data_IF_732748206226
#
_entry.id   IF_732748206226
#
_cell.length_a   1.000
_cell.length_b   1.000
_cell.length_c   1.000
_cell.angle_alpha   90.00
_cell.angle_beta   90.00
_cell.angle_gamma   90.00
#
_symmetry.space_group_name_H-M   'P 1'
#
loop_
_entity.id
_entity.type
_entity.pdbx_description
1 polymer ?
#
# COMPACT_ATOMS: atom_id res chain seq x y z
N UNK A 1 16.11 -32.44 -40.40
CA UNK A 1 15.43 -30.93 -41.41
C UNK A 1 14.71 -31.11 -42.61
N UNK A 2 14.65 -32.14 -43.10
CA UNK A 2 13.43 -32.38 -44.21
C UNK A 2 11.93 -32.87 -43.50
N UNK A 3 12.01 -33.36 -42.33
CA UNK A 3 10.42 -33.60 -41.54
C UNK A 3 9.64 -31.96 -41.00
N UNK A 4 11.12 -31.22 -40.60
CA UNK A 4 10.19 -29.74 -40.34
C UNK A 4 9.92 -28.90 -41.74
N UNK A 5 10.35 -29.10 -42.61
CA UNK A 5 10.31 -28.28 -43.91
C UNK A 5 8.72 -29.32 -44.94
N UNK A 6 8.63 -30.52 -44.68
CA UNK A 6 7.14 -31.30 -44.74
C UNK A 6 5.93 -30.80 -43.98
N UNK A 7 6.36 -30.73 -43.12
CA UNK A 7 5.24 -30.34 -41.92
C UNK A 7 5.11 -29.36 -41.73
N UNK A 8 5.81 -28.08 -42.55
CA UNK A 8 5.85 -26.28 -42.61
C UNK A 8 5.90 -25.73 -41.08
N UNK A 9 6.97 -26.27 -40.24
CA UNK A 9 7.01 -25.89 -39.53
C UNK A 9 6.30 -26.24 -38.39
N UNK A 10 4.71 -26.96 -38.11
CA UNK A 10 4.24 -27.18 -37.23
C UNK A 10 4.31 -28.19 -36.41
N UNK A 11 4.95 -27.72 -35.26
CA UNK A 11 5.66 -28.51 -34.47
C UNK A 11 4.75 -29.86 -33.67
N UNK A 12 3.13 -29.63 -33.39
CA UNK A 12 2.50 -30.97 -33.17
C UNK A 12 2.14 -31.63 -34.76
N UNK A 13 2.30 -30.89 -35.57
CA UNK A 13 2.35 -32.32 -36.76
C UNK A 13 3.69 -33.23 -36.74
N UNK A 14 5.11 -32.35 -36.58
CA UNK A 14 6.27 -32.88 -36.86
C UNK A 14 6.05 -34.12 -35.37
N UNK A 15 6.15 -33.50 -34.72
CA UNK A 15 5.97 -34.87 -33.56
C UNK A 15 5.18 -36.34 -33.94
N UNK A 16 3.58 -35.33 -34.19
CA UNK A 16 3.05 -37.19 -34.56
C UNK A 16 3.56 -37.70 -35.99
N UNK A 17 4.12 -36.77 -36.42
CA UNK A 17 5.29 -37.54 -37.91
C UNK A 17 6.24 -38.12 -37.09
N UNK A 18 7.04 -37.88 -36.32
CA UNK A 18 8.43 -38.50 -36.21
C UNK A 18 9.19 -39.49 -35.86
N UNK A 19 9.35 -40.18 -36.65
CA UNK A 19 9.60 -41.89 -36.58
C UNK A 19 10.84 -41.90 -36.09
N UNK A 20 11.34 -42.35 -34.99
CA UNK A 20 12.64 -42.57 -34.15
C UNK A 20 12.92 -44.13 -33.68
N UNK A 21 13.58 -44.67 -33.18
CA UNK A 21 13.56 -45.57 -32.43
C UNK A 21 13.83 -45.14 -30.70
N UNK A 22 13.92 -44.37 -30.55
CA UNK A 22 13.98 -43.66 -29.36
C UNK A 22 12.76 -42.32 -29.03
N UNK A 23 11.95 -42.26 -28.25
CA UNK A 23 10.64 -41.60 -27.91
C UNK A 23 11.70 -40.05 -27.61
N UNK A 24 10.80 -39.13 -27.90
CA UNK A 24 11.61 -37.70 -28.01
C UNK A 24 10.38 -36.70 -27.66
N UNK A 25 10.83 -35.85 -26.54
CA UNK A 25 9.43 -35.28 -26.37
C UNK A 25 9.41 -34.13 -27.56
N UNK A 26 8.54 -33.50 -28.02
CA UNK A 26 8.60 -32.08 -28.72
C UNK A 26 10.17 -31.54 -28.52
N UNK A 27 9.75 -30.73 -27.24
CA UNK A 27 10.74 -29.73 -26.67
C UNK A 27 12.12 -30.48 -26.82
N UNK A 28 12.64 -31.38 -26.61
CA UNK A 28 14.12 -32.05 -26.87
C UNK A 28 13.72 -32.06 -28.63
N UNK A 29 13.19 -32.29 -29.28
CA UNK A 29 12.98 -32.06 -31.22
C UNK A 29 13.55 -30.63 -31.18
N UNK A 30 12.74 -29.41 -30.35
CA UNK A 30 13.10 -27.87 -30.60
C UNK A 30 14.24 -27.86 -30.10
N UNK A 31 15.08 -28.46 -29.59
CA UNK A 31 16.21 -27.78 -28.39
C UNK A 31 16.93 -28.23 -30.00
N UNK A 32 17.28 -29.69 -30.47
CA UNK A 32 18.20 -30.13 -31.86
C UNK A 32 18.14 -29.59 -32.97
N UNK A 33 16.66 -29.20 -33.13
CA UNK A 33 16.55 -27.85 -34.32
C UNK A 33 17.10 -26.19 -33.82
N UNK A 34 16.65 -25.76 -33.25
CA UNK A 34 17.23 -24.36 -32.73
C UNK A 34 19.05 -24.71 -32.74
N UNK A 35 19.07 -25.33 -31.72
CA UNK A 35 20.71 -25.84 -31.78
C UNK A 35 21.62 -25.89 -33.24
N UNK A 36 21.03 -26.52 -34.17
CA UNK A 36 21.74 -26.93 -35.52
C UNK A 36 21.42 -25.71 -35.89
N UNK A 37 20.03 -24.98 -36.03
CA UNK A 37 19.86 -23.43 -36.81
C UNK A 37 20.81 -22.44 -36.43
N UNK A 38 20.96 -22.36 -35.42
CA UNK A 38 22.00 -21.21 -34.37
C UNK A 38 23.50 -21.77 -35.02
N UNK A 39 23.82 -23.03 -34.97
CA UNK A 39 25.33 -23.09 -35.79
C UNK A 39 25.23 -22.72 -37.33
N UNK A 40 24.07 -23.34 -37.92
CA UNK A 40 23.94 -22.80 -39.43
C UNK A 40 23.96 -21.39 -39.71
N UNK A 41 23.42 -20.67 -38.43
CA UNK A 41 23.54 -19.52 -39.04
C UNK A 41 24.71 -18.53 -38.42
N UNK A 42 25.20 -19.12 -37.54
CA UNK A 42 26.84 -18.80 -37.24
C UNK A 42 27.62 -19.22 -38.43
N UNK A 43 27.37 -19.85 -38.55
CA UNK A 43 28.56 -20.29 -39.93
C UNK A 43 28.27 -19.46 -41.43
N UNK A 44 27.18 -18.96 -41.82
CA UNK A 44 26.96 -18.22 -43.07
C UNK A 44 26.93 -17.14 -42.67
N UNK A 45 27.03 -16.43 -41.19
CA UNK A 45 27.01 -14.94 -40.97
C UNK A 45 28.28 -15.36 -40.16
N UNK A 46 29.04 -15.10 -39.89
CA UNK A 46 29.62 -15.12 -38.45
C UNK A 46 29.28 -13.83 -37.49
N UNK A 47 29.46 -14.47 -35.96
CA UNK A 47 29.11 -13.34 -35.04
C UNK A 47 29.63 -11.97 -35.40
N UNK A 48 30.45 -11.76 -35.68
CA UNK A 48 31.56 -10.35 -36.11
C UNK A 48 30.92 -10.15 -37.12
N UNK A 49 30.05 -9.96 -38.23
CA UNK A 49 29.18 -9.75 -39.35
C UNK A 49 27.63 -9.48 -39.22
N UNK A 50 27.57 -9.94 -38.05
CA UNK A 50 25.79 -10.17 -37.99
C UNK A 50 24.92 -9.09 -38.22
N UNK A 51 23.84 -9.26 -38.20
CA UNK A 51 23.18 -7.50 -38.32
C UNK A 51 22.41 -7.40 -37.08
N UNK A 52 21.94 -6.72 -36.44
CA UNK A 52 20.91 -6.61 -35.09
C UNK A 52 19.99 -7.24 -35.24
N UNK A 53 18.87 -7.52 -36.27
CA UNK A 53 18.00 -8.70 -36.13
C UNK A 53 18.34 -9.92 -36.15
N UNK A 54 19.47 -10.52 -37.30
CA UNK A 54 20.40 -12.00 -37.23
C UNK A 54 20.93 -12.24 -35.70
N UNK A 55 21.47 -11.20 -35.23
CA UNK A 55 22.05 -11.26 -33.47
C UNK A 55 21.03 -11.72 -32.92
N UNK A 56 20.03 -11.21 -32.68
CA UNK A 56 18.89 -11.35 -31.61
C UNK A 56 17.80 -13.11 -32.19
N UNK A 57 17.74 -12.95 -33.48
CA UNK A 57 17.59 -14.59 -33.57
C UNK A 57 18.67 -15.50 -33.47
N UNK A 58 19.70 -15.33 -33.60
CA UNK A 58 20.69 -16.60 -32.99
C UNK A 58 20.79 -16.73 -31.28
N UNK A 59 20.67 -15.17 -30.51
CA UNK A 59 20.65 -15.52 -29.04
C UNK A 59 19.16 -15.97 -29.03
N UNK A 60 18.05 -15.57 -29.51
CA UNK A 60 17.09 -16.41 -28.98
C UNK A 60 16.72 -17.83 -29.33
N UNK A 61 17.70 -18.27 -30.91
CA UNK A 61 17.91 -19.67 -30.89
C UNK A 61 18.84 -20.57 -29.92
N UNK A 62 19.88 -20.08 -29.65
CA UNK A 62 20.97 -20.37 -28.74
C UNK A 62 20.51 -20.88 -27.25
N UNK A 63 19.37 -19.41 -26.74
CA UNK A 63 19.09 -19.50 -25.26
C UNK A 63 18.23 -20.61 -24.93
N UNK A 64 16.91 -21.40 -25.92
CA UNK A 64 16.25 -22.27 -25.70
C UNK A 64 16.84 -23.06 -24.83
N UNK A 65 15.80 -23.61 -24.18
CA UNK A 65 15.73 -24.14 -23.10
C UNK A 65 14.30 -25.43 -23.31
N UNK A 66 15.03 -26.90 -23.15
CA UNK A 66 13.79 -27.76 -23.41
C UNK A 66 13.13 -27.62 -21.57
N UNK A 67 13.37 -27.88 -20.70
CA UNK A 67 13.18 -28.04 -19.31
C UNK A 67 12.21 -26.88 -18.94
N UNK A 68 12.73 -25.98 -19.41
CA UNK A 68 11.77 -24.69 -19.12
C UNK A 68 10.95 -24.25 -19.81
N UNK A 69 11.13 -24.78 -21.28
CA UNK A 69 9.71 -24.39 -22.27
C UNK A 69 8.68 -25.80 -21.89
N UNK A 70 8.94 -26.82 -21.38
CA UNK A 70 8.28 -27.84 -20.86
C UNK A 70 7.38 -27.50 -19.67
N UNK A 71 7.93 -26.65 -18.68
CA UNK A 71 7.76 -26.36 -17.58
C UNK A 71 6.51 -25.41 -17.95
N UNK A 72 6.54 -24.56 -18.70
CA UNK A 72 5.71 -23.21 -19.33
C UNK A 72 4.98 -24.06 -19.92
N UNK A 73 4.72 -25.38 -20.62
CA UNK A 73 3.66 -25.66 -21.18
C UNK A 73 2.81 -26.27 -20.15
N UNK A 74 3.53 -26.80 -19.39
CA UNK A 74 2.60 -27.46 -18.47
C UNK A 74 2.07 -26.55 -17.20
N UNK A 75 2.34 -25.19 -17.40
CA UNK A 75 1.50 -24.34 -16.88
C UNK A 75 0.54 -23.67 -17.19
N UNK A 76 0.54 -23.79 -18.83
CA UNK A 76 -0.36 -23.16 -19.66
C UNK A 76 -1.43 -24.14 -19.73
N UNK A 77 -1.14 -25.59 -19.20
CA UNK A 77 -1.95 -26.63 -19.54
C UNK A 77 -2.67 -26.65 -18.11
N UNK A 78 -2.24 -26.77 -16.98
CA UNK A 78 -2.76 -26.02 -15.80
C UNK A 78 -3.83 -25.19 -15.85
N UNK A 79 -3.11 -23.35 -16.34
CA UNK A 79 -4.46 -22.36 -16.87
C UNK A 79 -5.42 -22.79 -17.52
N UNK A 80 -5.10 -23.40 -18.61
CA UNK A 80 -6.18 -24.48 -19.72
C UNK A 80 -7.48 -24.57 -18.91
N UNK A 81 -6.56 -25.32 -17.92
CA UNK A 81 -7.92 -26.47 -17.09
C UNK A 81 -8.36 -25.98 -15.81
N UNK A 82 -8.05 -24.90 -15.61
CA UNK A 82 -8.58 -24.06 -14.43
C UNK A 82 -10.03 -23.08 -14.48
N UNK A 83 -10.57 -23.89 -13.29
CA UNK A 83 -11.90 -23.39 -13.23
C UNK A 83 -12.08 -21.79 -12.74
N UNK A 84 -13.24 -21.06 -12.81
CA UNK A 84 -13.50 -19.66 -12.41
C UNK A 84 -13.30 -20.07 -10.80
N UNK A 85 -14.18 -20.94 -10.38
CA UNK A 85 -14.30 -21.08 -8.97
C UNK A 85 -12.59 -21.25 -8.08
N UNK A 86 -12.34 -21.86 -8.60
CA UNK A 86 -10.40 -22.35 -8.13
C UNK A 86 -10.02 -21.17 -8.25
N UNK A 87 -10.51 -19.79 -9.33
CA UNK A 87 -9.21 -19.07 -9.30
C UNK A 87 -9.83 -17.75 -7.85
N UNK A 88 -11.43 -17.79 -8.15
CA UNK A 88 -11.64 -17.07 -6.44
C UNK A 88 -11.12 -17.26 -5.73
N UNK A 89 -11.32 -18.48 -5.21
CA UNK A 89 -10.67 -19.82 -4.03
C UNK A 89 -9.39 -19.05 -3.47
N UNK A 90 -8.18 -19.49 -4.49
CA UNK A 90 -6.86 -19.37 -4.57
C UNK A 90 -6.13 -17.29 -4.37
N UNK A 91 -7.11 -17.11 -5.04
CA UNK A 91 -7.26 -15.10 -4.81
C UNK A 91 -7.59 -15.04 -2.87
N UNK A 92 -8.42 -15.37 -2.47
CA UNK A 92 -8.71 -15.96 -1.25
C UNK A 92 -7.65 -15.89 0.13
N UNK A 93 -7.39 -17.17 -0.22
CA UNK A 93 -6.18 -17.96 0.28
C UNK A 93 -4.95 -17.39 0.14
N UNK A 94 -4.51 -16.72 -1.24
CA UNK A 94 -3.21 -16.03 -1.03
C UNK A 94 -3.48 -14.37 -0.08
N UNK A 95 -5.02 -13.62 -0.37
CA UNK A 95 -5.50 -12.86 0.86
C UNK A 95 -4.88 -13.34 2.34
N UNK A 96 -5.59 -14.08 3.09
CA UNK A 96 -5.66 -14.89 3.74
C UNK A 96 -4.27 -15.19 4.43
N UNK A 97 -3.31 -16.30 3.43
CA UNK A 97 -1.58 -16.27 3.89
C UNK A 97 -0.50 -14.68 3.87
N UNK A 98 -1.24 -13.36 3.04
CA UNK A 98 -0.42 -12.71 3.34
C UNK A 98 -0.93 -11.86 4.63
N UNK A 99 -2.14 -12.01 5.09
CA UNK A 99 -2.84 -11.19 6.37
C UNK A 99 -2.13 -12.52 7.58
N UNK A 100 -1.62 -13.99 7.52
CA UNK A 100 -1.10 -14.42 8.57
C UNK A 100 0.18 -14.03 8.37
N UNK A 101 0.66 -13.84 7.64
CA UNK A 101 2.53 -13.73 7.20
C UNK A 101 2.98 -12.06 8.00
N UNK A 102 1.69 -11.09 7.56
CA UNK A 102 1.71 -9.73 8.20
C UNK A 102 1.83 -9.94 10.25
N UNK A 103 1.00 -10.70 10.45
CA UNK A 103 0.30 -11.28 11.66
C UNK A 103 1.69 -11.86 12.41
N UNK A 104 2.22 -12.99 11.69
CA UNK A 104 3.40 -13.40 12.38
C UNK A 104 4.50 -12.41 12.45
N UNK A 105 4.86 -11.60 11.55
CA UNK A 105 6.20 -10.55 11.50
C UNK A 105 5.84 -9.54 13.10
N UNK A 106 4.24 -9.26 13.33
CA UNK A 106 4.04 -8.47 14.10
C UNK A 106 4.33 -9.03 15.57
N UNK A 107 3.68 -10.72 15.66
CA UNK A 107 4.36 -11.50 16.99
C UNK A 107 5.76 -11.79 16.95
N UNK A 108 6.25 -11.69 16.23
CA UNK A 108 7.89 -12.17 16.13
C UNK A 108 8.29 -10.92 16.51
N UNK A 109 8.18 -9.51 16.06
CA UNK A 109 8.38 -8.30 16.69
C UNK A 109 8.29 -7.89 18.07
N UNK A 110 6.85 -8.60 18.95
CA UNK A 110 6.80 -8.49 19.85
C UNK A 110 7.54 -9.09 20.45
N UNK A 111 7.32 -10.08 20.23
CA UNK A 111 8.40 -11.50 21.11
C UNK A 111 9.95 -10.97 21.19
N UNK A 112 10.29 -10.45 19.79
CA UNK A 112 11.68 -9.46 20.66
C UNK A 112 11.59 -8.63 21.64
N UNK A 113 11.07 -7.77 21.18
CA UNK A 113 11.00 -6.78 22.39
C UNK A 113 10.67 -7.29 23.80
N UNK A 114 9.62 -8.27 24.00
CA UNK A 114 9.61 -9.03 25.05
C UNK A 114 11.16 -9.71 25.79
N UNK A 115 11.54 -10.09 24.74
CA UNK A 115 12.81 -10.99 25.13
C UNK A 115 14.20 -9.87 25.44
N UNK A 116 13.84 -8.94 24.74
CA UNK A 116 15.07 -7.60 24.57
C UNK A 116 14.33 -6.49 26.32
N UNK A 117 12.88 -6.55 26.76
CA UNK A 117 13.28 -6.18 28.09
C UNK A 117 13.41 -7.26 29.14
N UNK A 118 13.18 -8.86 29.15
CA UNK A 118 13.67 -9.54 30.08
C UNK A 118 14.93 -9.74 29.86
N UNK A 119 15.85 -9.79 28.91
CA UNK A 119 17.35 -9.17 28.41
C UNK A 119 18.34 -7.78 28.96
N UNK A 120 17.70 -7.25 29.66
CA UNK A 120 17.70 -6.19 29.96
C UNK A 120 19.07 -5.85 30.88
N UNK A 121 20.42 -5.73 30.36
CA UNK A 121 21.27 -6.16 31.64
C UNK A 121 21.20 -5.89 32.77
N UNK A 122 20.88 -6.68 34.05
CA UNK A 122 20.83 -6.33 35.00
C UNK A 122 22.31 -5.87 35.91
N UNK A 123 21.99 -4.41 35.82
CA UNK A 123 23.09 -3.60 36.54
C UNK A 123 24.58 -4.22 37.44
N UNK A 124 25.42 -4.97 36.42
CA UNK A 124 26.85 -4.85 37.11
C UNK A 124 26.82 -4.34 37.90
N UNK A 125 26.60 -3.04 37.57
CA UNK A 125 27.18 -1.33 38.15
C UNK A 125 26.81 -1.38 39.60
N UNK A 126 27.95 -1.90 40.55
CA UNK A 126 28.20 -1.42 42.10
C UNK A 126 27.05 -0.05 42.13
N UNK A 127 26.46 -0.08 42.64
CA UNK A 127 25.06 1.37 43.09
C UNK A 127 25.97 2.19 44.28
N UNK A 128 27.35 2.41 43.73
CA UNK A 128 27.96 3.40 44.39
C UNK A 128 28.50 4.67 43.34
N UNK A 129 28.78 4.24 42.22
CA UNK A 129 28.89 5.04 41.28
C UNK A 129 28.49 6.44 41.07
N UNK A 130 27.01 6.43 41.31
CA UNK A 130 26.09 7.72 41.03
C UNK A 130 25.57 8.39 42.92
N UNK A 131 26.52 8.14 43.64
CA UNK A 131 26.18 8.55 45.25
C UNK A 131 26.31 9.96 45.05
N UNK A 132 27.43 10.41 44.50
CA UNK A 132 27.46 12.22 44.26
C UNK A 132 26.71 13.07 43.43
N UNK A 133 25.77 14.09 43.80
CA UNK A 133 25.53 14.94 43.50
C UNK A 133 25.63 16.13 41.74
N UNK A 134 27.37 15.63 41.67
CA UNK A 134 27.70 15.68 40.83
C UNK A 134 27.98 14.97 39.68
N UNK A 135 28.43 13.58 39.83
CA UNK A 135 27.86 12.54 39.03
C UNK A 135 26.65 12.19 38.67
N UNK A 136 25.39 12.50 39.65
CA UNK A 136 24.35 12.56 38.67
C UNK A 136 24.30 13.49 37.85
N UNK A 137 24.60 14.92 38.15
CA UNK A 137 24.47 15.49 36.94
C UNK A 137 25.36 16.03 35.23
N UNK A 138 26.40 14.63 35.78
CA UNK A 138 27.51 14.43 34.50
C UNK A 138 26.50 13.15 34.01
N UNK A 139 25.61 12.32 34.53
CA UNK A 139 24.84 11.22 33.64
C UNK A 139 23.46 11.82 33.16
N UNK A 140 23.43 12.95 34.07
CA UNK A 140 22.29 13.77 33.42
C UNK A 140 22.24 14.25 31.89
N UNK A 141 23.82 14.96 31.68
CA UNK A 141 23.82 15.81 30.75
C UNK A 141 24.26 14.76 29.29
N UNK A 142 24.73 13.42 29.87
CA UNK A 142 25.15 12.29 28.65
C UNK A 142 23.81 11.84 28.76
N UNK A 143 22.63 11.33 29.34
CA UNK A 143 21.12 11.07 29.19
C UNK A 143 20.54 12.15 28.09
N UNK A 144 20.98 13.42 27.95
CA UNK A 144 20.43 14.64 27.41
C UNK A 144 20.69 14.50 26.46
N UNK A 145 21.93 13.87 25.70
CA UNK A 145 23.05 14.20 24.70
C UNK A 145 22.96 13.07 23.72
N UNK A 146 22.16 11.53 24.38
CA UNK A 146 21.87 10.20 23.86
C UNK A 146 20.25 10.48 23.90
N UNK A 147 19.64 10.81 24.28
CA UNK A 147 18.16 11.71 23.70
C UNK A 147 18.06 12.10 22.52
N UNK A 148 18.71 13.61 22.16
CA UNK A 148 19.27 14.24 20.96
C UNK A 148 19.57 12.80 20.08
N UNK A 149 20.68 12.03 20.19
CA UNK A 149 20.90 11.17 19.12
C UNK A 149 19.78 10.06 18.93
N UNK A 150 19.12 9.60 19.23
CA UNK A 150 18.44 8.91 19.29
C UNK A 150 17.06 9.74 18.11
N UNK A 151 16.78 10.84 18.74
CA UNK A 151 16.00 11.12 18.18
C UNK A 151 16.05 11.80 16.67
N UNK A 152 17.55 11.95 16.43
CA UNK A 152 17.73 12.08 15.46
C UNK A 152 17.93 11.07 14.14
N UNK A 153 18.19 10.01 14.73
CA UNK A 153 18.22 8.64 14.07
C UNK A 153 16.46 7.78 13.87
N UNK A 154 15.99 8.36 14.67
CA UNK A 154 14.12 7.94 14.14
C UNK A 154 13.87 8.68 12.90
N UNK A 155 14.25 10.50 12.93
CA UNK A 155 14.21 10.99 11.85
C UNK A 155 14.78 10.40 10.17
N UNK A 156 16.04 10.10 10.64
CA UNK A 156 16.78 9.46 9.42
C UNK A 156 16.80 8.31 9.31
N UNK A 157 15.17 7.41 8.56
CA UNK A 157 14.97 6.33 8.22
C UNK A 157 13.80 6.00 7.08
N UNK A 158 14.07 7.40 6.29
CA UNK A 158 13.42 7.27 5.16
C UNK A 158 14.34 8.29 3.81
N UNK A 159 14.60 7.97 2.56
CA UNK A 159 15.24 8.74 1.55
C UNK A 159 16.71 8.87 1.43
N UNK A 160 17.36 9.21 0.69
CA UNK A 160 18.51 9.43 -0.09
C UNK A 160 19.79 8.38 0.57
N UNK A 161 19.83 7.17 -0.26
CA UNK A 161 21.56 7.07 -0.27
C UNK A 161 21.93 6.95 -1.88
N UNK A 162 23.21 8.19 -2.18
CA UNK A 162 23.52 8.54 -3.40
C UNK A 162 24.33 7.49 -4.00
N UNK A 163 23.96 6.68 -5.17
CA UNK A 163 24.09 5.85 -6.08
C UNK A 163 25.76 6.02 -6.84
N UNK A 164 26.13 5.82 -6.97
CA UNK A 164 27.86 5.81 -7.43
C UNK A 164 27.27 5.92 -9.30
N UNK A 165 27.90 6.64 -10.24
CA UNK A 165 28.22 6.17 -11.24
C UNK A 165 28.21 4.89 -12.28
N UNK A 166 27.59 4.29 -13.44
CA UNK A 166 27.85 3.72 -13.90
C UNK A 166 26.96 4.35 -15.54
N UNK A 167 27.75 4.26 -16.57
CA UNK A 167 27.31 4.51 -18.01
C UNK A 167 25.94 3.28 -18.84
N UNK A 168 24.86 3.81 -19.01
CA UNK A 168 23.94 2.82 -20.13
C UNK A 168 22.92 1.72 -20.01
N UNK A 169 22.24 1.78 -20.00
CA UNK A 169 21.13 1.36 -21.31
C UNK A 169 19.38 2.20 -20.85
N UNK A 170 18.78 2.05 -21.98
CA UNK A 170 17.74 2.79 -21.96
C UNK A 170 16.79 1.38 -21.69
N UNK A 171 15.95 1.29 -20.00
CA UNK A 171 14.61 1.02 -19.67
C UNK A 171 13.71 1.27 -20.43
N UNK A 172 12.42 0.69 -20.06
CA UNK A 172 11.22 1.51 -20.74
C UNK A 172 10.61 2.19 -19.91
N UNK A 173 9.37 3.41 -20.01
CA UNK A 173 9.12 3.85 -19.28
C UNK A 173 7.86 3.24 -18.06
N UNK A 174 8.01 3.61 -16.69
CA UNK A 174 6.83 3.20 -16.25
C UNK A 174 5.23 2.23 -16.54
N UNK A 175 4.92 1.51 -16.24
CA UNK A 175 3.53 1.11 -17.67
C UNK A 175 2.65 2.88 -16.13
N UNK A 176 1.48 3.13 -17.24
CA UNK A 176 0.62 3.87 -16.54
C UNK A 176 -0.17 3.13 -14.95
N UNK A 177 -0.57 3.56 -14.24
CA UNK A 177 -1.13 2.37 -13.16
C UNK A 177 -2.37 1.95 -13.55
N UNK A 178 -2.49 0.54 -13.22
CA UNK A 178 -3.48 0.72 -13.84
C UNK A 178 -5.20 1.21 -13.05
N UNK A 179 -5.32 1.38 -14.74
CA UNK A 179 -6.73 2.15 -14.48
C UNK A 179 -8.15 1.39 -13.60
N UNK A 180 -8.52 1.92 -12.73
CA UNK A 180 -9.35 1.16 -11.40
C UNK A 180 -10.42 0.60 -12.27
N UNK A 181 -10.31 -1.08 -12.33
CA UNK A 181 -11.53 -2.03 -12.94
C UNK A 181 -12.11 -1.41 -11.96
N UNK A 182 -13.33 -1.02 -12.72
CA UNK A 182 -14.84 -0.26 -12.49
C UNK A 182 -15.55 -2.11 -10.95
N UNK A 183 -14.94 -2.28 -10.22
CA UNK A 183 -15.53 -3.10 -9.46
C UNK A 183 -17.31 -2.76 -9.69
N UNK A 184 -17.58 -3.63 -10.01
CA UNK A 184 -18.97 -3.34 -10.08
C UNK A 184 -19.46 -3.35 -8.68
N UNK A 185 -20.34 -2.22 -8.37
CA UNK A 185 -20.44 -1.93 -6.84
C UNK A 185 -21.89 -1.48 -6.50
N UNK A 186 -22.73 -2.04 -7.30
CA UNK A 186 -23.77 -2.52 -7.03
C UNK A 186 -24.35 -3.20 -5.99
N UNK A 187 -23.66 -3.06 -4.78
CA UNK A 187 -24.50 -3.25 -3.71
C UNK A 187 -25.85 -2.82 -3.77
N UNK A 188 -27.64 -4.24 -3.20
CA UNK A 188 -28.51 -3.38 -3.08
C UNK A 188 -28.82 -2.48 -2.24
N UNK A 189 -29.76 -1.80 -2.10
CA UNK A 189 -29.92 -0.90 -1.24
C UNK A 189 -30.03 -1.28 0.08
N UNK A 190 -30.41 -2.03 0.64
CA UNK A 190 -31.08 -3.48 1.13
C UNK A 190 -29.41 -3.54 2.29
N UNK A 191 -28.55 -4.02 1.29
CA UNK A 191 -27.02 -4.77 1.28
C UNK A 191 -26.94 -3.38 1.87
N UNK A 192 -26.06 -2.57 1.14
CA UNK A 192 -25.47 -1.07 1.59
C UNK A 192 -26.20 -0.68 3.53
N UNK A 193 -27.35 -0.34 3.64
CA UNK A 193 -27.82 -0.45 5.10
C UNK A 193 -27.37 -0.86 6.11
N UNK A 194 -27.62 -2.80 5.19
CA UNK A 194 -26.79 -3.42 6.91
C UNK A 194 -25.63 -3.72 6.81
N UNK A 195 -24.55 -3.11 5.67
CA UNK A 195 -23.05 -2.96 5.99
C UNK A 195 -22.48 -1.28 6.59
N UNK A 196 -23.62 -0.34 6.26
CA UNK A 196 -23.33 0.76 7.06
C UNK A 196 -22.40 1.61 5.78
N UNK A 197 -22.32 0.92 4.33
CA UNK A 197 -21.92 1.28 3.23
C UNK A 197 -22.15 2.92 3.25
N UNK A 198 -21.98 4.04 3.18
CA UNK A 198 -23.08 4.85 2.41
C UNK A 198 -21.84 5.22 1.06
N UNK A 199 -22.27 5.36 0.06
CA UNK A 199 -21.81 5.65 -1.22
C UNK A 199 -21.77 7.52 -0.89
N UNK A 200 -20.90 7.52 -0.57
CA UNK A 200 -20.82 9.64 -0.40
C UNK A 200 -20.52 10.34 -2.09
N UNK A 201 -21.66 11.14 -1.87
CA UNK A 201 -21.71 11.39 -3.10
C UNK A 201 -20.90 13.23 -3.20
N UNK A 202 -20.06 12.93 -2.09
CA UNK A 202 -19.12 14.06 -1.74
C UNK A 202 -17.84 13.78 -1.87
N UNK A 203 -16.93 14.32 -2.64
CA UNK A 203 -15.35 13.96 -3.03
C UNK A 203 -14.75 14.26 -2.09
N UNK A 204 -14.75 12.72 -1.05
CA UNK A 204 -13.55 13.04 -0.13
C UNK A 204 -11.96 13.35 -0.34
N UNK A 205 -11.92 13.80 0.90
CA UNK A 205 -9.97 13.78 0.50
C UNK A 205 -9.42 12.47 -0.02
N UNK A 206 -8.65 12.09 -0.91
CA UNK A 206 -7.72 11.00 -1.23
C UNK A 206 -7.26 10.30 0.44
N UNK A 207 -7.68 8.91 0.41
CA UNK A 207 -7.53 8.21 1.74
C UNK A 207 -8.61 7.32 2.36
N UNK A 208 -8.40 6.74 3.73
CA UNK A 208 -9.14 6.19 4.24
C UNK A 208 -9.96 7.26 5.83
N UNK A 209 -11.11 7.58 5.54
CA UNK A 209 -11.68 7.92 6.34
C UNK A 209 -12.48 7.31 7.20
N UNK A 210 -12.13 7.42 8.17
CA UNK A 210 -13.60 6.81 9.41
C UNK A 210 -14.68 7.88 9.73
N UNK A 211 -15.96 6.32 10.13
CA UNK A 211 -16.94 7.80 10.56
C UNK A 211 -16.72 8.23 11.74
N UNK A 212 -15.94 7.78 12.82
CA UNK A 212 -15.34 8.58 13.93
C UNK A 212 -15.27 10.09 13.42
N UNK A 213 -14.70 9.82 12.45
CA UNK A 213 -13.73 11.41 11.96
C UNK A 213 -14.97 12.44 11.40
N UNK A 214 -16.39 12.17 10.96
CA UNK A 214 -17.48 12.70 10.96
C UNK A 214 -18.13 13.31 12.00
N UNK A 215 -17.47 12.49 13.87
CA UNK A 215 -17.86 13.38 14.58
C UNK A 215 -17.24 14.05 15.17
N UNK A 216 -15.96 13.88 14.88
CA UNK A 216 -14.57 14.72 15.85
C UNK A 216 -14.46 15.91 14.82
N UNK A 217 -14.37 15.91 13.50
CA UNK A 217 -13.52 17.47 13.22
C UNK A 217 -14.95 18.43 13.01
N UNK A 218 -16.00 18.35 12.83
CA UNK A 218 -17.15 18.97 13.10
C UNK A 218 -17.04 20.01 14.88
N UNK A 219 -16.37 19.75 15.39
CA UNK A 219 -16.59 19.80 16.77
C UNK A 219 -14.98 20.94 16.99
N UNK A 220 -14.06 20.63 16.41
CA UNK A 220 -12.53 21.28 16.02
C UNK A 220 -12.60 22.73 14.88
N UNK A 221 -13.26 23.68 15.66
CA UNK A 221 -12.67 25.07 14.73
C UNK A 221 -11.65 25.35 14.45
N UNK A 222 -10.80 26.51 13.55
CA UNK A 222 -9.93 26.81 13.30
C UNK A 222 -9.54 27.77 14.59
N UNK A 223 -10.39 28.31 15.30
CA UNK A 223 -10.12 29.03 16.35
C UNK A 223 -10.36 28.25 17.95
N UNK A 224 -9.64 28.24 18.72
CA UNK A 224 -10.01 27.72 20.16
C UNK A 224 -10.87 27.52 21.11
N UNK A 225 -11.03 29.37 21.08
CA UNK A 225 -12.08 30.01 21.52
C UNK A 225 -13.06 29.40 20.99
N UNK A 226 -13.54 29.28 19.45
CA UNK A 226 -14.32 28.63 19.18
C UNK A 226 -15.46 27.13 19.32
N UNK A 227 -13.99 26.64 18.95
CA UNK A 227 -14.09 25.42 20.01
C UNK A 227 -14.48 25.10 21.43
N UNK A 228 -14.17 25.77 22.33
CA UNK A 228 -14.64 25.98 23.66
C UNK A 228 -16.05 26.27 23.52
N UNK A 229 -16.87 27.49 22.96
CA UNK A 229 -18.04 27.74 22.86
C UNK A 229 -18.96 26.09 22.28
N UNK A 230 -18.51 26.07 21.50
CA UNK A 230 -19.29 24.59 20.73
C UNK A 230 -19.12 23.45 21.50
N UNK A 231 -18.05 23.31 22.52
CA UNK A 231 -18.32 21.99 23.32
C UNK A 231 -18.90 22.75 24.80
N UNK A 232 -18.91 23.86 25.23
CA UNK A 232 -20.10 24.70 26.31
C UNK A 232 -21.30 24.19 25.71
N UNK A 233 -21.53 24.20 24.70
CA UNK A 233 -22.97 24.15 24.06
C UNK A 233 -23.52 22.69 24.04
N UNK A 234 -22.80 22.23 23.70
CA UNK A 234 -23.18 20.58 23.23
C UNK A 234 -23.21 20.03 24.54
N UNK A 235 -22.39 20.80 25.54
CA UNK A 235 -22.30 19.71 26.83
C UNK A 235 -23.64 20.44 27.42
N UNK A 236 -24.18 21.50 27.21
CA UNK A 236 -26.08 21.82 28.03
C UNK A 236 -26.65 21.35 27.25
N UNK A 237 -26.72 21.06 25.43
CA UNK A 237 -27.54 20.11 25.10
C UNK A 237 -27.42 18.74 25.37
N UNK A 238 -26.57 18.45 26.03
CA UNK A 238 -26.87 16.89 26.82
C UNK A 238 -25.75 15.82 25.87
N UNK A 239 -25.52 16.61 25.02
CA UNK A 239 -24.79 15.30 24.39
C UNK A 239 -23.10 15.18 24.50
N UNK A 240 -22.57 13.86 24.67
CA UNK A 240 -21.65 13.43 25.03
C UNK A 240 -20.29 13.74 24.36
N UNK A 241 -19.45 13.96 25.04
CA UNK A 241 -17.30 14.22 24.04
C UNK A 241 -17.57 12.78 23.29
N UNK A 242 -17.58 12.03 23.71
CA UNK A 242 -17.90 10.95 22.84
C UNK A 242 -18.30 9.84 22.59
N UNK A 243 -18.62 9.45 20.99
CA UNK A 243 -19.94 9.20 21.07
C UNK A 243 -19.74 7.54 20.95
N UNK A 244 -19.68 6.33 21.12
CA UNK A 244 -18.77 5.23 21.06
C UNK A 244 -19.54 4.67 20.21
N UNK A 245 -20.92 4.85 19.39
CA UNK A 245 -21.07 3.97 18.28
C UNK A 245 -21.48 5.08 16.90
N UNK A 246 -20.87 5.82 16.02
CA UNK A 246 -20.57 5.89 14.69
C UNK A 246 -21.67 5.32 13.70
N UNK A 247 -22.89 5.11 14.25
CA UNK A 247 -23.58 4.76 12.89
C UNK A 247 -24.47 5.77 11.99
N UNK A 248 -24.75 5.30 10.89
CA UNK A 248 -25.08 6.22 10.30
C UNK A 248 -26.31 7.24 10.32
N UNK A 249 -27.17 6.82 11.11
CA UNK A 249 -28.68 8.16 11.50
C UNK A 249 -27.68 8.51 12.27
N UNK A 250 -27.10 8.02 13.44
CA UNK A 250 -26.95 9.08 13.93
C UNK A 250 -25.82 10.37 13.68
N UNK A 251 -25.18 10.11 12.75
CA UNK A 251 -23.67 11.09 12.23
C UNK A 251 -24.59 11.82 11.24
N UNK A 252 -25.83 11.49 10.75
CA UNK A 252 -26.86 12.53 10.34
C UNK A 252 -27.49 13.39 11.09
N UNK A 253 -27.98 13.03 12.46
CA UNK A 253 -28.64 13.92 13.54
C UNK A 253 -27.66 14.53 14.28
N UNK A 254 -26.47 14.37 14.30
CA UNK A 254 -25.07 14.80 14.87
C UNK A 254 -24.79 15.84 13.88
N UNK A 255 -24.98 15.99 12.22
CA UNK A 255 -24.67 16.93 11.43
C UNK A 255 -25.88 18.19 11.63
N UNK A 256 -26.91 17.55 11.69
CA UNK A 256 -28.12 18.88 11.62
C UNK A 256 -28.12 19.60 12.83
N UNK A 257 -27.44 18.82 13.96
CA UNK A 257 -27.55 19.50 15.67
C UNK A 257 -26.35 20.63 15.60
N UNK A 258 -25.13 20.04 14.52
CA UNK A 258 -24.23 21.03 14.14
C UNK A 258 -23.98 22.54 13.57
N UNK A 259 -25.36 21.90 12.55
CA UNK A 259 -26.09 23.11 11.87
C UNK A 259 -26.15 23.85 12.25
N UNK A 260 -27.29 23.64 13.55
CA UNK A 260 -28.06 24.09 14.05
C UNK A 260 -27.47 25.27 15.35
N UNK A 261 -25.97 24.32 16.25
CA UNK A 261 -25.13 24.98 16.68
C UNK A 261 -24.58 25.71 15.88
N UNK A 262 -23.44 25.99 14.77
CA UNK A 262 -23.40 27.35 14.22
C UNK A 262 -24.55 27.96 13.93
N UNK A 263 -25.38 27.82 13.62
CA UNK A 263 -26.71 29.13 13.30
C UNK A 263 -26.61 29.97 14.43
N UNK A 264 -26.63 29.05 16.14
CA UNK A 264 -27.01 29.47 17.18
C UNK A 264 -25.98 30.41 17.53
N UNK A 265 -24.74 30.10 17.39
CA UNK A 265 -23.37 30.97 17.51
C UNK A 265 -23.18 32.30 16.55
N UNK A 266 -23.66 32.18 15.25
CA UNK A 266 -23.67 33.99 14.72
C UNK A 266 -25.08 34.41 15.40
N UNK A 267 -25.65 34.03 15.43
CA UNK A 267 -27.23 35.32 15.51
C UNK A 267 -26.73 35.39 17.19
N UNK A 268 -25.99 34.73 18.11
CA UNK A 268 -25.52 35.69 19.27
C UNK A 268 -24.64 36.36 18.90
N UNK A 269 -23.65 36.47 18.19
CA UNK A 269 -22.40 37.35 17.78
C UNK A 269 -22.89 38.03 16.69
N UNK A 270 -24.17 38.18 16.09
CA UNK A 270 -25.28 39.13 15.56
C UNK A 270 -25.36 40.24 16.69
N UNK A 271 -26.48 39.30 17.85
CA UNK A 271 -27.31 39.94 18.93
C UNK A 271 -26.11 40.97 19.94
N UNK A 272 -25.23 40.15 20.08
CA UNK A 272 -23.58 40.85 20.80
C UNK A 272 -23.41 42.34 19.68
N UNK A 273 -23.02 42.32 19.31
CA UNK A 273 -23.06 43.65 18.18
C UNK A 273 -24.03 44.37 17.67
N UNK A 274 -25.24 44.05 17.94
CA UNK A 274 -26.83 44.92 18.20
C UNK A 274 -26.57 45.36 19.30
N UNK A 275 -26.70 44.97 20.30
CA UNK A 275 -26.54 45.39 22.10
C UNK A 275 -25.55 46.69 22.03
N UNK A 276 -24.42 46.14 21.44
CA UNK A 276 -23.14 47.09 21.29
C UNK A 276 -23.54 48.15 20.71
N UNK A 277 -23.71 48.09 19.56
CA UNK A 277 -24.77 49.14 18.52
C UNK A 277 -25.44 50.22 19.50
N UNK A 278 -26.46 49.82 20.31
CA UNK A 278 -27.64 50.57 20.76
C UNK A 278 -26.95 51.12 22.21
N UNK A 279 -25.84 50.77 22.99
CA UNK A 279 -25.28 51.18 23.96
C UNK A 279 -24.82 52.45 23.61
N UNK A 280 -24.05 52.25 22.95
CA UNK A 280 -23.38 53.28 21.94
C UNK A 280 -24.54 54.59 21.81
N UNK A 281 -25.42 54.08 21.29
CA UNK A 281 -26.41 55.27 20.64
C UNK A 281 -27.17 55.60 21.71
N UNK A 282 -27.36 55.27 22.81
CA UNK A 282 -27.38 55.45 23.76
C UNK A 282 -26.54 56.61 24.82
N UNK A 283 -25.92 56.15 24.68
CA UNK A 283 -24.78 56.92 25.25
C UNK A 283 -24.29 58.27 24.48
N UNK A 284 -24.40 58.11 23.09
CA UNK A 284 -24.64 59.39 22.20
C UNK A 284 -25.59 59.98 22.21
N UNK A 285 -27.19 59.78 22.48
CA UNK A 285 -28.12 60.80 22.57
C UNK A 285 -28.08 61.49 24.58
N UNK A 286 -27.56 61.09 25.35
CA UNK A 286 -27.29 61.59 26.81
C UNK A 286 -26.32 62.44 26.73
N UNK A 287 -25.59 63.29 25.77
CA UNK A 287 -25.13 64.40 26.10
C UNK A 287 -25.53 65.63 24.72
#
# INVERSE_FOLDING_TARGET
METYRECSGKWPVIIDRYESERPRSMEDLKARFYFISSRILSHHTPISSMTGPEYDLYETLKSFDPHKEGSRKKLAEGHLSRSRSEVDEETVLLGELQRIMLHQSTLDAEREDLRRRLHHPQADSNGYQYSTSQALTTLWQQLLQADKARRVQRLRSTDTQPRSNQPQASAPPPPPAPAENETSTDLSKADLTRFGVVQANEKLPSGISFASDRLSKPRVAKSQIQTEKISTLLQHIGVPELIPLPTVPVIEQFETIMSKVHTLLDMRKLAEKEEQELRVRQAETGQ
#
